data_IF_705394044502
#
_entry.id   IF_705394044502
#
_cell.length_a   1.000
_cell.length_b   1.000
_cell.length_c   1.000
_cell.angle_alpha   90.00
_cell.angle_beta   90.00
_cell.angle_gamma   90.00
#
_symmetry.space_group_name_H-M   'P 1'
#
loop_
_entity.id
_entity.type
_entity.pdbx_description
1 polymer ?
#
# COMPACT_ATOMS: atom_id res chain seq x y z
N UNK A 1 -29.57 1.66 -64.65
CA UNK A 1 -28.62 2.57 -64.14
C UNK A 1 -29.15 2.85 -63.28
N UNK A 2 -28.18 2.62 -61.71
CA UNK A 2 -28.82 2.87 -60.41
C UNK A 2 -28.72 4.25 -60.16
N UNK A 3 -29.85 5.49 -59.75
CA UNK A 3 -29.26 6.39 -59.73
C UNK A 3 -28.34 6.45 -58.02
N UNK A 4 -27.39 7.25 -58.34
CA UNK A 4 -26.34 7.33 -57.40
C UNK A 4 -26.53 8.67 -56.69
N UNK A 5 -27.26 8.87 -55.16
CA UNK A 5 -27.62 9.69 -54.50
C UNK A 5 -26.48 10.31 -53.88
N UNK A 6 -26.23 11.64 -54.91
CA UNK A 6 -24.95 12.60 -54.62
C UNK A 6 -25.10 13.21 -52.96
N UNK A 7 -26.55 13.44 -52.75
CA UNK A 7 -26.83 13.79 -51.64
C UNK A 7 -25.99 13.39 -50.10
N UNK A 8 -26.35 11.91 -50.51
CA UNK A 8 -26.17 10.90 -49.47
C UNK A 8 -24.74 10.89 -49.07
N UNK A 9 -23.63 10.98 -50.45
CA UNK A 9 -22.54 10.75 -50.68
C UNK A 9 -21.50 12.21 -49.59
N UNK A 10 -22.56 13.16 -50.07
CA UNK A 10 -21.22 14.74 -49.75
C UNK A 10 -21.88 14.73 -48.24
N UNK A 11 -22.78 14.06 -47.89
CA UNK A 11 -23.20 13.96 -46.66
C UNK A 11 -22.14 13.49 -45.16
N UNK A 12 -22.10 11.93 -45.85
CA UNK A 12 -20.91 11.43 -45.43
C UNK A 12 -19.52 11.70 -45.50
N UNK A 13 -19.73 12.58 -46.24
CA UNK A 13 -17.90 12.86 -46.57
C UNK A 13 -17.94 13.94 -45.19
N UNK A 14 -19.06 15.57 -44.81
CA UNK A 14 -18.63 16.28 -44.71
C UNK A 14 -19.18 15.53 -43.16
N UNK A 15 -19.53 14.59 -42.55
CA UNK A 15 -19.70 13.84 -41.63
C UNK A 15 -18.10 13.09 -41.10
N UNK A 16 -17.69 13.03 -41.99
CA UNK A 16 -15.82 12.14 -41.67
C UNK A 16 -15.44 13.48 -41.57
N UNK A 17 -15.30 14.46 -42.05
CA UNK A 17 -14.38 16.13 -42.12
C UNK A 17 -14.56 16.25 -40.69
N UNK A 18 -15.60 16.68 -39.82
CA UNK A 18 -16.17 17.49 -38.73
C UNK A 18 -15.85 16.04 -37.90
N UNK A 19 -15.53 15.14 -37.98
CA UNK A 19 -15.14 13.75 -36.57
C UNK A 19 -13.50 13.77 -36.86
N UNK A 20 -12.79 13.96 -38.07
CA UNK A 20 -11.56 13.93 -37.89
C UNK A 20 -10.90 15.57 -37.40
N UNK A 21 -11.73 15.90 -37.72
CA UNK A 21 -11.16 17.47 -37.17
C UNK A 21 -10.86 17.76 -35.38
N UNK A 22 -12.92 17.07 -35.01
CA UNK A 22 -12.48 17.13 -33.68
C UNK A 22 -11.28 15.67 -33.12
N UNK A 23 -11.53 15.25 -33.48
CA UNK A 23 -10.44 14.04 -33.24
C UNK A 23 -9.00 15.07 -33.15
N UNK A 24 -8.71 15.62 -33.97
CA UNK A 24 -7.23 16.63 -34.34
C UNK A 24 -7.32 17.52 -33.14
N UNK A 25 -8.12 18.28 -32.94
CA UNK A 25 -8.53 19.19 -31.64
C UNK A 25 -8.40 18.56 -30.59
N UNK A 26 -8.82 17.46 -30.09
CA UNK A 26 -8.57 16.14 -28.95
C UNK A 26 -7.05 16.41 -28.44
N UNK A 27 -6.36 15.95 -30.01
CA UNK A 27 -5.41 15.58 -29.68
C UNK A 27 -4.20 16.76 -29.55
N UNK A 28 -4.72 18.21 -30.01
CA UNK A 28 -3.46 19.12 -30.12
C UNK A 28 -4.11 19.80 -29.73
N UNK A 29 -5.07 19.61 -28.54
CA UNK A 29 -5.44 20.34 -27.03
C UNK A 29 -4.85 19.49 -26.34
N UNK A 30 -3.67 19.33 -25.84
CA UNK A 30 -3.10 18.64 -25.01
C UNK A 30 -3.53 19.56 -23.85
N UNK A 31 -3.56 18.45 -23.12
CA UNK A 31 -4.24 18.78 -21.40
C UNK A 31 -2.26 19.31 -20.64
N UNK A 32 -2.07 18.87 -21.08
CA UNK A 32 -0.04 18.94 -20.94
C UNK A 32 0.43 20.25 -20.42
N UNK A 33 0.06 21.27 -21.29
CA UNK A 33 0.66 22.95 -20.79
C UNK A 33 0.12 23.67 -19.70
N UNK A 34 -1.33 23.48 -19.39
CA UNK A 34 -1.44 24.20 -18.21
C UNK A 34 -1.43 22.96 -16.68
N UNK A 35 -1.13 22.29 -17.12
CA UNK A 35 -0.40 21.31 -16.01
C UNK A 35 0.95 21.38 -15.77
N UNK A 36 1.60 21.58 -16.86
CA UNK A 36 3.06 22.06 -16.43
C UNK A 36 3.69 23.34 -16.25
N UNK A 37 2.79 24.27 -16.54
CA UNK A 37 2.44 25.49 -15.91
C UNK A 37 2.05 25.35 -14.62
N UNK A 38 1.30 24.88 -13.62
CA UNK A 38 0.67 24.39 -12.78
C UNK A 38 2.01 23.95 -11.75
N UNK A 39 2.54 22.49 -12.26
CA UNK A 39 3.36 22.05 -11.73
C UNK A 39 4.78 22.62 -11.71
N UNK A 40 5.27 23.38 -12.83
CA UNK A 40 6.43 24.32 -12.49
C UNK A 40 6.23 25.35 -11.40
N UNK A 41 4.90 25.67 -11.82
CA UNK A 41 4.63 26.97 -10.35
C UNK A 41 4.74 26.57 -8.89
N UNK A 42 4.34 25.03 -9.06
CA UNK A 42 4.37 24.67 -7.54
C UNK A 42 5.42 23.73 -7.27
N UNK A 43 6.28 23.73 -8.43
CA UNK A 43 7.55 23.12 -7.90
C UNK A 43 8.47 24.83 -7.49
N UNK A 44 8.24 25.75 -8.53
CA UNK A 44 9.46 27.19 -8.05
C UNK A 44 8.77 27.58 -6.30
N UNK A 45 7.43 27.37 -6.42
CA UNK A 45 7.00 27.44 -4.82
C UNK A 45 7.13 26.66 -3.68
N UNK A 46 7.39 25.78 -3.92
CA UNK A 46 8.07 24.60 -2.88
C UNK A 46 9.66 24.60 -2.68
N UNK A 47 9.96 25.03 -4.10
CA UNK A 47 11.78 25.32 -3.88
C UNK A 47 11.78 26.65 -3.26
N UNK A 48 11.08 27.93 -2.81
CA UNK A 48 11.41 29.14 -2.10
C UNK A 48 10.11 29.06 -0.58
N UNK A 49 9.82 27.95 -0.47
CA UNK A 49 9.03 28.17 0.38
C UNK A 49 10.02 27.89 2.08
N UNK A 50 9.15 27.57 2.96
CA UNK A 50 9.77 26.71 4.61
C UNK A 50 10.59 25.97 4.17
N UNK A 51 9.96 24.97 3.31
CA UNK A 51 10.79 23.84 2.84
C UNK A 51 12.27 23.76 1.98
N UNK A 52 12.43 24.71 1.29
CA UNK A 52 14.32 25.70 1.58
C UNK A 52 14.88 25.61 3.10
N UNK A 53 14.09 26.37 3.38
CA UNK A 53 15.06 26.53 5.29
C UNK A 53 14.69 25.09 6.16
N UNK A 54 13.86 24.46 5.60
CA UNK A 54 14.14 22.83 6.08
C UNK A 54 15.22 22.23 5.18
N UNK A 55 15.50 22.34 4.40
CA UNK A 55 16.74 21.44 3.51
C UNK A 55 17.89 22.17 3.98
N UNK A 56 17.84 23.53 3.85
CA UNK A 56 18.95 24.15 4.33
C UNK A 56 19.14 24.63 5.65
N UNK A 57 17.99 24.08 6.44
CA UNK A 57 18.32 24.59 7.89
C UNK A 57 18.84 23.10 8.41
N UNK A 58 19.59 22.14 7.99
CA UNK A 58 20.62 21.61 8.14
C UNK A 58 21.93 21.81 7.67
N UNK A 59 22.09 23.26 7.87
CA UNK A 59 23.58 23.78 8.17
C UNK A 59 24.47 23.28 8.15
N UNK A 60 25.14 22.24 9.36
CA UNK A 60 25.82 21.59 9.67
C UNK A 60 26.26 19.93 8.71
N UNK A 61 25.09 20.04 7.99
CA UNK A 61 25.41 18.65 6.99
C UNK A 61 26.06 19.36 5.63
N UNK A 62 25.95 20.88 5.35
CA UNK A 62 26.68 21.50 4.17
C UNK A 62 27.83 22.06 4.83
N UNK A 63 28.38 22.17 5.26
CA UNK A 63 29.50 22.90 5.47
C UNK A 63 30.68 21.96 4.92
N UNK A 64 31.55 22.34 3.53
CA UNK A 64 32.59 21.95 2.70
C UNK A 64 33.14 21.73 3.60
N UNK A 65 34.10 20.44 4.13
CA UNK A 65 35.00 19.53 4.75
C UNK A 65 35.92 21.05 5.28
N UNK A 66 35.78 21.43 6.90
CA UNK A 66 36.75 22.90 6.54
C UNK A 66 38.33 22.23 6.91
N UNK A 67 38.84 21.81 5.93
CA UNK A 67 40.40 21.61 5.90
C UNK A 67 41.29 22.89 6.30
N UNK A 68 41.47 22.97 8.08
CA UNK A 68 41.97 23.79 8.80
C UNK A 68 43.31 23.62 8.82
N UNK A 69 43.95 23.93 7.29
CA UNK A 69 45.46 23.97 7.11
C UNK A 69 45.84 24.98 8.37
N UNK A 70 46.93 24.18 9.35
CA UNK A 70 47.42 24.64 10.34
C UNK A 70 48.61 23.93 10.82
N UNK A 71 49.38 24.62 11.13
CA UNK A 71 50.70 23.75 11.89
C UNK A 71 50.73 23.25 12.96
N UNK A 72 49.85 23.55 13.96
CA UNK A 72 49.44 22.98 15.09
C UNK A 72 49.38 21.16 15.01
N UNK A 73 50.09 20.89 15.54
CA UNK A 73 50.17 19.21 16.04
C UNK A 73 49.11 18.34 16.80
N UNK A 74 48.50 19.32 17.33
CA UNK A 74 47.42 18.72 18.31
C UNK A 74 46.22 18.85 17.28
N UNK A 75 45.88 20.19 16.54
CA UNK A 75 44.65 20.29 15.40
C UNK A 75 44.65 19.29 14.20
N UNK A 76 46.13 19.03 13.51
CA UNK A 76 46.39 17.98 12.72
C UNK A 76 45.94 16.84 13.18
N UNK A 77 46.43 16.32 14.39
CA UNK A 77 46.23 15.24 15.15
C UNK A 77 44.33 15.32 15.47
N UNK A 78 43.91 15.97 15.43
CA UNK A 78 42.22 15.80 15.36
C UNK A 78 41.86 16.12 14.20
N UNK A 79 42.36 16.26 13.15
CA UNK A 79 41.67 16.33 12.46
C UNK A 79 41.80 14.92 11.44
N UNK A 80 42.77 14.16 11.58
CA UNK A 80 42.88 12.59 11.70
C UNK A 80 41.90 12.10 11.95
N UNK A 81 41.52 12.32 13.34
CA UNK A 81 41.10 11.32 13.81
C UNK A 81 39.25 11.64 13.65
N UNK A 82 39.10 12.61 12.72
CA UNK A 82 37.66 13.70 12.74
C UNK A 82 37.19 13.14 11.09
N UNK A 83 38.53 12.47 10.25
CA UNK A 83 37.80 11.57 9.54
C UNK A 83 37.65 10.73 8.98
N UNK A 84 38.15 10.36 9.72
CA UNK A 84 38.42 7.99 10.19
C UNK A 84 39.18 7.81 11.16
N UNK A 85 37.90 6.68 11.77
CA UNK A 85 38.21 5.63 12.88
C UNK A 85 40.05 5.26 12.44
N UNK A 86 40.81 5.53 13.86
CA UNK A 86 41.94 5.21 14.24
C UNK A 86 42.37 3.99 14.67
N UNK A 87 42.99 2.91 13.28
CA UNK A 87 43.24 1.69 14.29
C UNK A 87 44.18 1.69 15.24
N UNK A 88 43.99 1.28 16.98
CA UNK A 88 45.11 1.55 17.55
C UNK A 88 45.36 -0.21 18.00
N UNK A 89 46.88 0.01 17.82
CA UNK A 89 47.71 -1.89 17.76
C UNK A 89 48.08 -2.09 19.57
N UNK A 90 46.35 -2.69 20.25
CA UNK A 90 47.09 -3.10 21.24
C UNK A 90 46.29 -4.42 21.14
N UNK A 91 46.72 -5.02 22.40
CA UNK A 91 45.79 -6.51 22.62
C UNK A 91 44.54 -5.92 23.39
N UNK A 92 44.43 -5.28 24.25
CA UNK A 92 43.04 -4.87 25.02
C UNK A 92 42.58 -3.39 24.72
N UNK A 93 41.38 -3.56 24.74
CA UNK A 93 40.80 -2.63 24.36
C UNK A 93 41.02 -1.36 24.95
N UNK A 94 40.84 -0.20 24.09
CA UNK A 94 41.58 1.20 24.30
C UNK A 94 40.34 2.20 25.23
N UNK A 95 40.62 2.60 26.22
CA UNK A 95 39.61 3.61 26.97
C UNK A 95 39.31 4.75 26.06
N UNK A 96 38.39 5.27 26.87
CA UNK A 96 37.90 6.84 26.30
C UNK A 96 39.09 8.03 26.07
N UNK A 97 39.80 7.71 27.52
CA UNK A 97 40.82 8.69 27.45
C UNK A 97 42.15 8.60 27.12
N UNK A 98 42.39 6.92 26.75
CA UNK A 98 43.46 6.83 25.83
C UNK A 98 43.15 7.27 24.66
N UNK A 99 41.86 7.57 23.81
CA UNK A 99 41.58 7.76 22.75
C UNK A 99 41.45 9.65 22.97
N UNK A 100 40.87 10.31 24.17
CA UNK A 100 41.16 11.73 24.04
C UNK A 100 42.47 12.32 23.89
N UNK A 101 43.31 11.60 24.59
CA UNK A 101 44.95 11.76 24.61
C UNK A 101 45.47 11.83 22.99
N UNK A 102 45.28 10.56 22.50
CA UNK A 102 45.86 10.26 21.00
C UNK A 102 45.07 10.73 20.17
N UNK A 103 44.03 11.32 20.10
CA UNK A 103 43.44 12.40 19.29
C UNK A 103 42.86 13.72 19.61
N UNK A 104 43.93 14.27 20.38
CA UNK A 104 43.88 15.75 21.40
C UNK A 104 42.30 16.25 21.64
N UNK A 105 41.24 15.39 21.55
CA UNK A 105 40.00 16.00 21.32
C UNK A 105 39.29 15.11 22.71
N UNK A 106 38.29 15.68 23.32
CA UNK A 106 37.74 15.59 24.59
C UNK A 106 36.07 14.75 24.27
N UNK A 107 36.32 14.84 23.10
CA UNK A 107 34.48 14.19 22.37
C UNK A 107 35.39 12.47 21.71
N UNK A 108 36.80 11.69 21.78
CA UNK A 108 37.29 11.53 21.53
C UNK A 108 36.65 9.77 22.11
N UNK A 109 36.22 8.95 21.40
CA UNK A 109 35.83 7.68 21.98
C UNK A 109 36.18 6.54 21.04
N UNK A 110 36.64 5.08 22.35
CA UNK A 110 37.01 4.18 21.84
C UNK A 110 35.57 3.45 21.26
N UNK A 111 35.90 2.56 20.21
CA UNK A 111 35.17 1.37 19.22
C UNK A 111 35.90 0.05 19.27
N UNK A 112 35.24 -0.53 19.47
CA UNK A 112 35.75 -2.23 19.30
C UNK A 112 35.01 -3.00 18.10
N UNK A 113 35.56 -3.13 17.30
CA UNK A 113 35.20 -3.81 16.09
C UNK A 113 35.44 -5.66 16.09
N UNK A 114 34.19 -6.00 16.49
CA UNK A 114 34.28 -7.48 16.37
C UNK A 114 34.04 -8.18 14.91
N UNK A 115 34.24 -9.17 15.00
CA UNK A 115 34.84 -9.99 13.55
C UNK A 115 33.18 -10.35 12.53
N UNK A 116 31.95 -10.07 13.20
CA UNK A 116 31.07 -9.72 12.25
C UNK A 116 30.25 -8.62 12.83
N UNK A 117 30.86 -7.29 12.92
CA UNK A 117 30.81 -5.86 12.91
C UNK A 117 30.79 -5.33 11.58
N UNK A 118 29.75 -4.71 11.22
CA UNK A 118 30.38 -3.56 9.83
C UNK A 118 30.26 -2.02 9.99
N UNK A 119 31.22 -2.17 10.50
CA UNK A 119 31.59 -0.22 10.42
C UNK A 119 32.10 0.53 9.10
N UNK A 120 31.75 1.28 8.68
CA UNK A 120 31.97 2.00 7.64
C UNK A 120 32.79 3.55 7.83
N UNK A 121 33.79 3.96 7.82
CA UNK A 121 34.59 5.07 7.85
C UNK A 121 35.25 5.43 6.37
N UNK A 122 35.00 6.44 6.03
CA UNK A 122 35.56 7.00 5.19
C UNK A 122 35.55 6.23 3.83
N UNK A 123 34.48 5.08 3.82
CA UNK A 123 33.93 4.54 2.58
C UNK A 123 34.97 3.35 3.10
N UNK A 124 35.81 3.03 3.59
CA UNK A 124 36.19 1.85 4.07
C UNK A 124 35.44 0.55 4.73
N UNK A 125 35.23 0.03 4.75
CA UNK A 125 35.08 -1.22 6.20
C UNK A 125 36.43 -1.17 6.95
N UNK A 126 36.07 -1.38 8.63
CA UNK A 126 36.90 -1.62 9.49
C UNK A 126 37.21 -2.92 9.71
N UNK A 127 38.26 -3.34 9.86
CA UNK A 127 38.21 -4.89 10.37
C UNK A 127 38.35 -4.85 11.50
N UNK A 128 38.07 -6.03 12.31
CA UNK A 128 37.91 -6.36 13.47
C UNK A 128 39.29 -5.84 13.86
N UNK A 129 38.87 -5.20 15.46
CA UNK A 129 39.94 -4.37 16.40
C UNK A 129 39.79 -3.28 17.05
N UNK A 130 40.35 -2.46 18.03
CA UNK A 130 40.27 -1.36 18.42
C UNK A 130 40.84 -0.38 17.63
N UNK A 131 39.95 1.19 17.50
CA UNK A 131 39.95 1.97 16.75
C UNK A 131 39.47 3.19 18.14
N UNK A 132 40.13 4.55 17.52
CA UNK A 132 39.51 6.16 18.06
C UNK A 132 39.04 6.52 16.77
N UNK A 133 38.22 7.28 17.62
CA UNK A 133 37.31 8.37 16.56
C UNK A 133 36.67 9.55 17.43
N UNK A 134 36.31 10.52 16.94
CA UNK A 134 35.90 11.41 17.38
C UNK A 134 34.28 11.59 17.12
N UNK A 135 33.33 11.44 17.95
CA UNK A 135 31.95 11.57 18.02
C UNK A 135 31.43 10.34 18.93
N UNK A 136 30.18 10.40 19.00
CA UNK A 136 29.34 9.64 20.12
C UNK A 136 29.98 8.09 19.74
N UNK A 137 29.86 7.04 20.60
CA UNK A 137 29.41 5.88 20.22
C UNK A 137 28.39 4.95 19.67
N UNK A 138 28.38 4.37 18.38
CA UNK A 138 27.39 3.75 18.17
C UNK A 138 26.28 3.03 18.85
N UNK A 139 24.91 3.25 18.53
CA UNK A 139 24.07 2.40 19.19
C UNK A 139 23.05 1.33 18.01
N UNK A 140 23.62 1.38 16.78
CA UNK A 140 23.42 0.63 16.18
C UNK A 140 23.29 -0.60 16.73
N UNK A 141 22.18 -1.57 16.51
CA UNK A 141 22.26 -3.30 16.56
C UNK A 141 23.18 -3.73 15.36
N UNK A 142 24.44 -3.90 15.34
CA UNK A 142 25.52 -4.41 14.44
C UNK A 142 25.09 -5.90 14.12
N UNK A 143 24.09 -6.22 14.62
CA UNK A 143 23.47 -8.20 13.84
C UNK A 143 22.53 -7.77 13.17
N UNK A 144 21.86 -6.53 13.00
CA UNK A 144 20.75 -6.25 12.00
C UNK A 144 21.58 -5.32 11.05
N UNK A 145 22.14 -4.53 11.29
CA UNK A 145 22.73 -3.31 10.89
C UNK A 145 23.99 -2.72 10.34
N UNK A 146 24.89 -2.32 9.55
CA UNK A 146 25.69 -1.64 8.98
C UNK A 146 25.76 -0.27 10.07
N UNK A 147 26.96 0.04 10.71
CA UNK A 147 27.07 1.45 11.13
C UNK A 147 28.19 2.51 10.30
N UNK A 148 27.37 3.35 9.65
CA UNK A 148 28.65 3.99 9.11
C UNK A 148 29.16 5.48 10.09
N UNK A 149 29.93 5.44 10.24
CA UNK A 149 30.43 6.19 11.02
C UNK A 149 31.00 7.67 10.64
N UNK A 150 29.93 8.04 10.17
CA UNK A 150 30.03 9.65 9.67
C UNK A 150 29.31 10.43 11.01
N UNK A 151 29.36 11.99 10.81
CA UNK A 151 28.76 13.07 11.19
C UNK A 151 27.84 13.58 10.85
N UNK A 152 26.86 13.23 10.78
CA UNK A 152 26.40 12.67 12.15
C UNK A 152 26.34 11.01 11.89
N UNK A 153 26.40 10.00 12.91
CA UNK A 153 26.14 8.84 13.22
C UNK A 153 24.90 8.35 12.15
N UNK A 154 25.02 7.31 10.84
CA UNK A 154 24.09 6.81 10.41
C UNK A 154 23.49 4.96 10.44
N UNK A 155 22.50 4.71 11.26
CA UNK A 155 23.12 2.76 11.41
C UNK A 155 22.08 2.24 10.03
N UNK A 156 22.70 1.90 9.16
CA UNK A 156 21.47 1.70 8.09
C UNK A 156 21.29 -0.22 8.26
N UNK A 157 20.18 -0.31 7.79
CA UNK A 157 19.87 -1.82 7.93
C UNK A 157 19.88 -3.33 7.53
N UNK A 158 20.99 -3.95 7.83
CA UNK A 158 21.56 -5.13 6.18
C UNK A 158 19.56 -5.64 5.88
N UNK A 159 19.15 -5.87 6.50
CA UNK A 159 17.90 -6.73 6.25
C UNK A 159 16.53 -5.33 5.57
N UNK A 160 16.51 -4.57 4.76
CA UNK A 160 15.79 -3.32 5.10
C UNK A 160 14.05 -3.95 4.82
N UNK A 161 13.89 -4.83 4.54
CA UNK A 161 12.76 -5.82 4.04
C UNK A 161 11.79 -5.96 5.37
N UNK A 162 13.23 -6.69 6.12
CA UNK A 162 12.66 -7.29 7.71
C UNK A 162 12.92 -6.08 8.90
N UNK A 163 13.74 -5.18 8.77
CA UNK A 163 14.25 -4.65 10.20
C UNK A 163 14.71 -3.16 9.79
N UNK A 164 13.99 -2.14 10.13
CA UNK A 164 14.11 -0.73 10.21
C UNK A 164 14.58 -0.11 11.79
N UNK A 165 14.23 1.64 11.69
CA UNK A 165 14.48 2.49 12.71
C UNK A 165 15.32 2.57 13.00
N UNK A 166 15.48 3.51 13.59
CA UNK A 166 17.04 4.33 13.34
C UNK A 166 18.35 3.72 14.36
N UNK A 167 17.98 2.88 14.65
CA UNK A 167 18.92 1.94 15.40
C UNK A 167 18.91 0.24 14.99
N UNK A 168 18.25 0.25 14.24
CA UNK A 168 18.26 -1.01 13.82
C UNK A 168 16.98 -2.01 14.45
N UNK A 169 16.70 -1.74 15.22
CA UNK A 169 15.79 -2.76 16.26
C UNK A 169 14.41 -2.76 16.27
N UNK A 170 13.72 -2.33 15.38
CA UNK A 170 12.28 -2.39 14.68
C UNK A 170 12.09 -3.07 13.67
N UNK A 171 10.78 -4.00 14.33
CA UNK A 171 10.84 -5.29 12.84
C UNK A 171 9.37 -4.48 11.93
N UNK A 172 9.93 -4.17 10.56
CA UNK A 172 9.18 -3.32 9.56
C UNK A 172 8.55 -4.46 8.71
N UNK A 173 8.67 -5.49 8.48
CA UNK A 173 8.00 -6.41 7.80
C UNK A 173 6.50 -7.18 8.49
N UNK A 174 5.93 -7.32 7.57
CA UNK A 174 4.46 -7.95 8.14
C UNK A 174 3.64 -6.29 8.45
N UNK A 175 4.04 -5.30 8.19
CA UNK A 175 3.31 -3.55 7.74
C UNK A 175 3.64 -3.31 6.71
N UNK A 176 2.71 -2.56 6.34
CA UNK A 176 3.05 -1.40 5.32
C UNK A 176 2.73 0.17 5.75
N UNK A 177 2.99 0.87 4.63
CA UNK A 177 2.11 2.37 4.92
C UNK A 177 1.14 2.78 5.20
N UNK A 178 0.01 1.85 4.72
CA UNK A 178 -1.39 1.99 4.97
C UNK A 178 -1.98 0.97 6.26
N UNK A 179 -1.29 -0.01 6.61
CA UNK A 179 -1.42 -1.64 6.96
C UNK A 179 -0.46 -1.08 8.71
N UNK A 180 -0.51 -0.77 9.46
CA UNK A 180 0.27 -0.68 10.69
C UNK A 180 -0.36 -1.53 11.76
N UNK A 181 -0.37 -2.88 12.09
CA UNK A 181 -1.27 -3.57 13.31
C UNK A 181 0.26 -4.31 13.87
N UNK A 182 -0.06 -3.93 15.11
CA UNK A 182 1.08 -4.61 15.82
C UNK A 182 0.83 -6.02 15.97
N UNK A 183 -0.58 -7.03 15.59
CA UNK A 183 -0.15 -8.49 15.51
C UNK A 183 0.11 -8.91 14.20
N UNK A 184 0.65 -8.25 13.49
CA UNK A 184 1.11 -9.03 11.90
C UNK A 184 2.53 -9.26 13.06
N UNK A 185 3.11 -10.37 13.12
CA UNK A 185 4.40 -10.35 13.55
C UNK A 185 5.41 -11.71 12.48
N UNK A 186 6.66 -11.13 12.35
CA UNK A 186 7.53 -12.03 11.11
C UNK A 186 7.92 -12.75 12.27
N UNK A 187 7.98 -13.65 11.93
CA UNK A 187 7.80 -15.54 12.12
C UNK A 187 8.92 -15.90 11.38
N UNK A 188 9.73 -16.65 12.48
CA UNK A 188 11.37 -17.28 12.47
C UNK A 188 10.58 -19.03 12.34
N UNK A 189 10.61 -19.69 11.09
CA UNK A 189 10.14 -21.12 10.60
C UNK A 189 11.03 -22.17 10.94
N UNK A 190 12.22 -21.65 10.91
CA UNK A 190 13.46 -22.92 11.83
C UNK A 190 13.33 -22.98 13.33
N UNK A 191 12.73 -21.98 14.20
CA UNK A 191 12.74 -22.19 15.82
C UNK A 191 11.31 -22.37 16.22
N UNK A 192 10.46 -21.90 15.13
CA UNK A 192 8.84 -22.02 14.86
C UNK A 192 8.66 -20.74 16.24
N UNK A 193 9.35 -19.63 16.05
CA UNK A 193 9.21 -18.63 17.12
C UNK A 193 8.76 -17.16 16.61
N UNK A 194 8.74 -16.14 16.86
CA UNK A 194 8.53 -14.98 16.55
C UNK A 194 9.65 -13.85 16.48
N UNK A 195 9.89 -13.56 15.36
CA UNK A 195 11.21 -13.17 14.93
C UNK A 195 11.80 -11.55 16.32
N UNK A 196 12.99 -12.14 17.10
CA UNK A 196 13.43 -11.02 18.38
C UNK A 196 14.69 -10.62 17.88
N UNK A 197 14.46 -8.96 17.58
CA UNK A 197 15.45 -8.73 16.68
C UNK A 197 17.10 -8.64 17.46
N UNK A 198 17.01 -9.07 19.03
CA UNK A 198 17.94 -9.04 19.71
C UNK A 198 18.80 -10.38 19.80
N UNK A 199 18.18 -11.39 19.70
CA UNK A 199 18.85 -12.97 19.53
C UNK A 199 18.50 -13.76 18.36
N UNK A 200 17.61 -13.29 17.44
CA UNK A 200 17.70 -13.94 16.02
C UNK A 200 18.48 -13.96 15.08
N UNK A 201 19.36 -14.50 14.70
CA UNK A 201 20.26 -14.70 13.64
C UNK A 201 19.73 -14.68 12.02
N UNK A 202 19.77 -13.15 11.05
CA UNK A 202 19.55 -13.43 10.51
C UNK A 202 20.97 -13.48 9.74
N UNK A 203 20.90 -14.63 8.62
CA UNK A 203 22.16 -14.28 7.54
C UNK A 203 21.51 -13.44 6.36
N UNK A 204 20.18 -13.76 5.45
CA UNK A 204 20.05 -13.85 4.53
C UNK A 204 18.12 -13.55 4.52
N UNK A 205 17.46 -12.40 4.26
CA UNK A 205 16.55 -12.82 4.50
C UNK A 205 15.16 -13.56 3.10
N UNK A 206 15.79 -14.38 2.27
CA UNK A 206 15.38 -15.11 1.33
C UNK A 206 16.15 -16.81 2.19
N UNK A 207 16.74 -17.00 3.02
CA UNK A 207 16.92 -17.92 3.51
C UNK A 207 15.77 -19.27 3.91
N UNK A 208 15.87 -20.26 2.61
CA UNK A 208 14.96 -21.27 2.84
C UNK A 208 15.30 -22.32 3.89
N UNK A 209 14.02 -22.85 3.94
CA UNK A 209 14.35 -24.26 5.11
C UNK A 209 14.27 -25.69 3.95
N UNK A 210 14.76 -26.84 4.59
CA UNK A 210 15.05 -28.00 4.14
C UNK A 210 13.65 -28.09 3.04
N UNK A 211 12.28 -27.83 3.36
CA UNK A 211 11.08 -27.93 2.44
C UNK A 211 11.12 -27.40 1.24
N UNK A 212 12.13 -26.09 1.05
CA UNK A 212 11.65 -25.09 0.22
C UNK A 212 11.00 -24.17 0.46
N UNK A 213 10.56 -23.96 1.69
CA UNK A 213 9.78 -22.93 2.39
C UNK A 213 10.60 -22.05 2.70
N UNK A 214 10.30 -20.41 2.78
CA UNK A 214 10.70 -19.46 3.55
C UNK A 214 11.27 -19.18 4.89
N UNK A 215 12.40 -19.36 5.62
CA UNK A 215 12.31 -19.44 6.72
C UNK A 215 11.81 -18.14 7.73
N UNK A 216 11.77 -16.85 6.90
CA UNK A 216 10.87 -15.89 7.53
C UNK A 216 9.97 -15.93 6.74
N UNK A 217 8.62 -15.11 7.35
CA UNK A 217 7.43 -15.05 7.15
C UNK A 217 6.47 -14.58 7.76
N UNK A 218 5.60 -13.85 7.21
CA UNK A 218 4.71 -13.15 8.24
C UNK A 218 3.73 -13.75 8.73
N UNK A 219 3.07 -13.60 9.92
CA UNK A 219 1.40 -14.21 10.09
C UNK A 219 0.88 -12.82 10.53
N UNK A 220 -0.15 -12.81 9.69
CA UNK A 220 -1.06 -11.41 9.80
C UNK A 220 -1.86 -11.85 10.57
N UNK A 221 -2.44 -11.50 11.93
CA UNK A 221 -3.49 -11.93 13.05
C UNK A 221 -3.95 -10.14 13.37
N UNK A 222 -3.23 -9.27 12.45
CA UNK A 222 -4.13 -8.02 12.85
C UNK A 222 -5.50 -8.38 11.86
N UNK A 223 -6.24 -6.89 12.03
CA UNK A 223 -7.66 -6.64 11.12
C UNK A 223 -7.91 -5.29 10.74
N UNK A 224 -8.44 -5.47 9.39
CA UNK A 224 -9.51 -4.27 9.14
C UNK A 224 -9.94 -3.68 10.01
N UNK A 225 -10.70 -2.30 9.41
CA UNK A 225 -11.33 -1.43 10.10
C UNK A 225 -12.87 -2.39 10.07
N UNK A 226 -13.41 -3.11 8.98
CA UNK A 226 -14.47 -4.46 9.17
C UNK A 226 -14.19 -5.66 10.33
N UNK A 227 -13.28 -5.17 11.17
CA UNK A 227 -12.87 -6.90 11.42
C UNK A 227 -11.95 -8.01 10.93
N UNK A 228 -11.74 -7.70 9.14
CA UNK A 228 -11.94 -9.01 8.97
C UNK A 228 -10.09 -9.02 8.57
N UNK A 229 -9.73 -9.76 8.65
CA UNK A 229 -7.81 -10.50 9.01
C UNK A 229 -7.31 -9.81 7.61
N UNK A 230 -5.67 -9.66 7.95
CA UNK A 230 -5.18 -9.36 6.93
C UNK A 230 -4.31 -10.49 5.98
N UNK A 231 -4.10 -10.31 4.99
CA UNK A 231 -3.53 -11.24 4.29
C UNK A 231 -2.27 -11.07 3.55
N UNK A 232 -1.65 -12.19 3.61
CA UNK A 232 -0.41 -12.54 2.78
C UNK A 232 -0.65 -11.97 1.48
N UNK A 233 0.16 -10.72 1.25
CA UNK A 233 -0.05 -10.48 -0.79
C UNK A 233 1.20 -11.36 -1.30
N UNK A 234 0.35 -11.93 -2.44
CA UNK A 234 1.29 -12.71 -3.23
C UNK A 234 2.43 -12.82 -3.95
N UNK A 235 2.71 -11.18 -4.16
CA UNK A 235 4.31 -10.88 -4.65
C UNK A 235 5.22 -10.91 -3.97
N UNK A 236 4.53 -10.70 -2.26
CA UNK A 236 5.55 -10.25 -1.18
C UNK A 236 5.36 -10.48 0.23
N UNK A 237 6.19 -11.48 0.64
CA UNK A 237 5.27 -12.43 1.97
C UNK A 237 5.86 -11.74 3.03
N UNK A 238 6.06 -10.33 2.94
CA UNK A 238 6.62 -9.41 4.12
C UNK A 238 5.05 -8.00 3.85
N UNK A 239 4.58 -8.04 3.38
CA UNK A 239 3.48 -7.12 2.83
C UNK A 239 2.22 -7.52 3.09
N UNK A 240 1.39 -6.87 3.92
CA UNK A 240 -0.06 -7.72 4.37
C UNK A 240 -0.50 -6.32 3.42
N UNK A 241 -2.20 -7.59 2.87
CA UNK A 241 -2.74 -6.62 2.04
C UNK A 241 -4.09 -6.70 2.94
N UNK A 242 -5.29 -6.06 2.40
CA UNK A 242 -6.97 -6.23 2.95
C UNK A 242 -7.36 -7.37 2.04
N UNK A 243 -8.36 -8.27 2.27
CA UNK A 243 -8.82 -9.05 2.32
C UNK A 243 -9.77 -8.67 1.08
N UNK A 244 -9.58 -8.33 -0.41
CA UNK A 244 -10.08 -7.54 -1.32
C UNK A 244 -11.87 -8.53 -1.31
N UNK A 245 -11.55 -10.09 -1.09
CA UNK A 245 -13.04 -11.04 -1.52
C UNK A 245 -14.35 -10.81 0.09
N UNK A 246 -13.86 -9.84 1.07
CA UNK A 246 -14.00 -9.80 2.65
C UNK A 246 -14.21 -8.30 2.60
N UNK A 247 -14.12 -7.70 1.55
CA UNK A 247 -14.20 -6.59 1.55
C UNK A 247 -15.41 -5.65 2.11
N UNK A 248 -16.73 -6.86 1.84
CA UNK A 248 -18.00 -5.90 1.85
C UNK A 248 -19.17 -6.72 3.19
N UNK A 249 -17.96 -7.53 3.97
CA UNK A 249 -18.49 -8.07 4.98
C UNK A 249 -17.82 -7.75 6.24
N UNK A 250 -18.48 -8.07 7.25
CA UNK A 250 -17.71 -7.31 8.58
C UNK A 250 -17.18 -8.87 8.95
N UNK A 251 -16.11 -8.92 9.63
CA UNK A 251 -15.65 -10.37 10.44
C UNK A 251 -16.09 -10.85 9.99
N UNK A 252 -15.71 -11.40 8.74
CA UNK A 252 -15.54 -12.65 7.51
C UNK A 252 -15.16 -13.66 8.00
N UNK A 253 -15.19 -15.04 7.69
CA UNK A 253 -14.83 -16.37 8.27
C UNK A 253 -13.28 -16.52 7.28
N UNK A 254 -12.49 -16.68 8.39
CA UNK A 254 -11.14 -17.44 7.53
C UNK A 254 -10.86 -18.07 6.46
N UNK A 255 -11.81 -18.80 6.04
CA UNK A 255 -11.80 -19.34 4.69
C UNK A 255 -12.27 -18.21 3.54
N UNK A 256 -12.55 -17.21 3.68
CA UNK A 256 -13.29 -16.36 2.78
C UNK A 256 -11.72 -15.84 2.08
N UNK A 257 -11.54 -15.62 1.53
CA UNK A 257 -10.11 -15.08 1.18
C UNK A 257 -9.87 -15.25 -0.49
N UNK A 258 -8.74 -14.32 -0.86
CA UNK A 258 -7.79 -14.23 -2.38
C UNK A 258 -7.29 -15.05 -2.38
N UNK A 259 -7.45 -15.75 -3.59
CA UNK A 259 -6.44 -16.72 -4.03
C UNK A 259 -5.92 -16.17 -5.40
N UNK A 260 -4.43 -16.33 -5.77
CA UNK A 260 -3.63 -16.31 -6.76
C UNK A 260 -3.81 -17.19 -7.71
N UNK A 261 -3.80 -17.77 -8.83
CA UNK A 261 -4.12 -18.92 -9.32
C UNK A 261 -4.08 -17.88 -10.84
N UNK A 262 -3.44 -19.30 -11.82
CA UNK A 262 -3.52 -18.54 -13.34
C UNK A 262 -3.28 -17.34 -13.79
N UNK A 263 -2.39 -16.97 -12.98
CA UNK A 263 -1.92 -15.31 -13.15
C UNK A 263 -3.09 -14.15 -12.62
N UNK A 264 -4.42 -14.33 -11.64
CA UNK A 264 -5.62 -13.69 -12.09
C UNK A 264 -6.00 -13.89 -10.73
N UNK A 265 -5.82 -12.75 -9.49
CA UNK A 265 -6.71 -12.73 -8.25
C UNK A 265 -8.36 -13.55 -8.55
N UNK A 266 -8.70 -14.36 -7.67
CA UNK A 266 -10.04 -15.22 -7.52
C UNK A 266 -10.50 -15.21 -6.32
N UNK A 267 -11.11 -14.60 -6.17
CA UNK A 267 -12.13 -15.23 -4.71
C UNK A 267 -12.42 -16.27 -4.55
N UNK A 268 -12.03 -17.15 -3.21
CA UNK A 268 -13.12 -18.26 -2.40
C UNK A 268 -13.39 -17.76 -1.30
N UNK A 269 -14.61 -18.17 -2.00
CA UNK A 269 -15.60 -18.01 -0.43
C UNK A 269 -16.50 -18.46 0.73
N UNK A 270 -15.26 -20.01 0.51
CA UNK A 270 -15.10 -21.05 1.30
C UNK A 270 -16.67 -21.96 0.58
N UNK A 271 -17.31 -22.42 1.96
CA UNK A 271 -18.38 -23.57 1.50
C UNK A 271 -19.43 -22.20 2.61
N UNK A 272 -20.33 -22.05 1.71
CA UNK A 272 -21.74 -21.45 2.09
C UNK A 272 -22.30 -22.35 3.43
N UNK A 273 -22.33 -23.13 3.62
CA UNK A 273 -22.87 -23.74 4.82
C UNK A 273 -22.14 -23.34 6.18
N UNK A 274 -20.71 -22.80 5.87
CA UNK A 274 -19.82 -22.52 6.87
C UNK A 274 -19.39 -20.88 7.35
N UNK A 275 -19.29 -20.38 5.76
CA UNK A 275 -18.94 -18.82 5.88
C UNK A 275 -20.27 -18.12 5.48
N UNK A 276 -21.43 -18.55 5.20
CA UNK A 276 -22.66 -18.03 5.16
C UNK A 276 -22.72 -16.91 3.73
N UNK A 277 -21.78 -17.18 2.53
CA UNK A 277 -21.65 -16.23 1.92
C UNK A 277 -21.32 -16.93 0.59
N UNK A 278 -21.48 -16.01 -0.41
CA UNK A 278 -21.24 -16.81 -2.04
C UNK A 278 -20.51 -15.53 -2.60
N UNK A 279 -20.78 -15.84 -3.95
CA UNK A 279 -19.74 -14.27 -5.30
C UNK A 279 -21.30 -14.09 -5.37
N UNK A 280 -20.90 -12.25 -5.41
CA UNK A 280 -21.57 -11.30 -5.71
C UNK A 280 -22.26 -11.77 -7.37
N UNK A 281 -21.44 -12.16 -7.92
CA UNK A 281 -21.93 -12.65 -9.76
C UNK A 281 -21.50 -14.11 -9.67
N UNK A 282 -22.66 -15.46 -9.23
CA UNK A 282 -22.45 -16.59 -9.47
C UNK A 282 -21.42 -17.19 -10.04
N UNK A 283 -21.05 -16.14 -11.44
CA UNK A 283 -20.25 -16.97 -12.64
C UNK A 283 -18.87 -16.14 -13.13
N UNK A 284 -18.90 -15.42 -12.21
CA UNK A 284 -17.21 -14.50 -11.53
C UNK A 284 -16.38 -14.94 -10.45
N UNK A 285 -15.71 -15.48 -10.61
CA UNK A 285 -14.94 -15.98 -9.20
C UNK A 285 -14.09 -15.04 -9.10
N UNK A 286 -13.86 -13.72 -10.00
CA UNK A 286 -12.82 -12.66 -9.43
C UNK A 286 -14.35 -11.47 -8.33
N UNK A 287 -15.09 -11.83 -8.53
CA UNK A 287 -16.56 -10.91 -7.87
C UNK A 287 -16.44 -11.65 -6.39
N UNK A 288 -16.42 -10.15 -5.74
CA UNK A 288 -16.29 -10.19 -4.29
C UNK A 288 -17.20 -11.39 -3.47
N UNK A 289 -16.93 -11.56 -1.88
CA UNK A 289 -18.04 -12.54 -1.60
C UNK A 289 -18.91 -11.62 -0.85
N UNK A 290 -20.05 -11.93 -0.77
CA UNK A 290 -21.35 -11.12 0.28
C UNK A 290 -22.87 -12.32 0.80
N UNK A 291 -23.38 -12.03 1.67
CA UNK A 291 -24.76 -12.63 2.11
C UNK A 291 -25.65 -12.98 0.61
N UNK A 292 -25.41 -12.09 -0.06
CA UNK A 292 -26.03 -11.29 -1.28
C UNK A 292 -25.71 -12.00 -2.33
N UNK A 293 -26.17 -12.72 -3.01
CA UNK A 293 -25.73 -12.65 -4.65
C UNK A 293 -26.77 -12.24 -5.65
N UNK A 294 -26.38 -12.03 -6.89
CA UNK A 294 -27.03 -11.53 -8.23
C UNK A 294 -28.13 -12.71 -8.42
N UNK A 295 -28.75 -13.32 -8.41
CA UNK A 295 -29.73 -13.70 -8.89
C UNK A 295 -30.67 -13.72 -9.68
N UNK A 296 -31.00 -14.30 -10.78
CA UNK A 296 -32.43 -14.40 -12.12
C UNK A 296 -33.08 -15.30 -11.72
N UNK A 297 -34.26 -14.77 -11.13
CA UNK A 297 -35.42 -15.83 -10.54
C UNK A 297 -36.48 -15.61 -11.85
N UNK A 298 -37.06 -16.95 -12.07
CA UNK A 298 -38.26 -16.76 -13.12
C UNK A 298 -39.61 -16.79 -11.99
N UNK A 299 -40.45 -15.66 -11.93
CA UNK A 299 -41.48 -15.67 -11.20
C UNK A 299 -43.02 -16.57 -11.53
N UNK A 300 -43.88 -16.48 -10.81
CA UNK A 300 -45.14 -17.53 -11.02
C UNK A 300 -45.57 -17.02 -12.06
N UNK A 301 -45.50 -16.02 -13.13
CA UNK A 301 -46.21 -15.49 -14.23
C UNK A 301 -45.20 -15.09 -15.56
N UNK A 302 -44.02 -15.72 -15.18
CA UNK A 302 -43.15 -15.32 -16.53
C UNK A 302 -42.25 -14.49 -16.85
N UNK A 303 -42.60 -13.83 -15.21
CA UNK A 303 -41.83 -12.43 -15.10
C UNK A 303 -40.28 -12.64 -14.61
N UNK A 304 -39.54 -12.16 -14.94
CA UNK A 304 -38.07 -12.42 -14.50
C UNK A 304 -37.52 -11.24 -13.22
N UNK A 305 -37.47 -11.71 -12.38
CA UNK A 305 -36.31 -10.58 -11.10
C UNK A 305 -35.25 -11.18 -11.22
N UNK A 306 -34.67 -9.85 -11.04
CA UNK A 306 -33.60 -10.13 -10.59
C UNK A 306 -33.16 -9.12 -9.42
N UNK A 307 -32.50 -10.02 -8.70
CA UNK A 307 -31.96 -9.31 -7.35
C UNK A 307 -30.35 -8.96 -7.26
N UNK A 308 -30.16 -7.55 -7.32
CA UNK A 308 -28.96 -6.74 -7.44
C UNK A 308 -28.45 -6.42 -6.15
N UNK A 309 -27.51 -7.12 -5.76
CA UNK A 309 -26.93 -6.86 -4.41
C UNK A 309 -26.67 -5.37 -4.89
N UNK A 310 -26.28 -4.76 -3.84
CA UNK A 310 -25.23 -3.52 -3.57
C UNK A 310 -24.78 -3.08 -2.39
N UNK A 311 -23.68 -2.20 -2.28
CA UNK A 311 -22.98 -1.83 -0.85
C UNK A 311 -23.69 -0.64 -0.73
N UNK A 312 -24.08 -0.60 0.97
CA UNK A 312 -24.58 0.42 1.76
C UNK A 312 -23.68 0.70 2.93
N UNK A 313 -24.46 2.12 3.12
CA UNK A 313 -23.31 2.32 4.51
C UNK A 313 -24.57 2.12 5.40
N UNK A 314 -23.80 2.18 6.46
CA UNK A 314 -24.91 2.27 8.28
C UNK A 314 -23.50 2.91 8.80
N UNK A 315 -24.41 2.80 10.34
CA UNK A 315 -23.70 4.23 11.40
C UNK A 315 -22.32 3.36 11.75
N UNK A 316 -21.68 2.34 11.91
CA UNK A 316 -20.54 1.42 11.55
C UNK A 316 -19.73 1.82 10.39
N UNK A 317 -20.64 1.94 9.35
CA UNK A 317 -19.64 2.46 8.33
C UNK A 317 -18.58 3.48 8.72
N UNK A 318 -17.42 3.41 7.98
CA UNK A 318 -16.39 4.23 7.99
C UNK A 318 -16.82 5.70 7.50
N UNK A 319 -16.69 6.83 7.43
CA UNK A 319 -17.50 8.08 6.79
C UNK A 319 -17.06 8.39 5.62
N UNK A 320 -15.81 7.67 5.02
CA UNK A 320 -15.31 8.11 3.64
C UNK A 320 -16.50 6.97 3.03
N UNK A 321 -16.80 6.03 3.33
CA UNK A 321 -18.27 5.25 2.78
C UNK A 321 -19.31 6.64 2.27
N UNK A 322 -19.64 7.67 3.99
CA UNK A 322 -21.05 8.42 3.43
C UNK A 322 -20.84 9.21 2.20
N UNK A 323 -21.74 9.37 1.52
CA UNK A 323 -21.69 9.84 0.34
C UNK A 323 -21.24 9.25 -0.66
N UNK A 324 -20.61 8.13 -0.77
CA UNK A 324 -19.97 7.02 -1.66
C UNK A 324 -21.17 5.97 -1.96
N UNK A 325 -21.81 5.67 -1.18
CA UNK A 325 -22.91 4.91 -0.81
C UNK A 325 -24.28 5.16 -0.72
N UNK A 326 -25.37 4.77 -0.99
CA UNK A 326 -26.65 4.66 -0.74
C UNK A 326 -26.88 4.37 1.41
N UNK A 327 -27.28 4.88 1.80
CA UNK A 327 -27.75 4.45 3.27
C UNK A 327 -28.20 2.41 2.94
N UNK A 328 -27.99 1.81 4.01
CA UNK A 328 -28.85 0.69 3.78
C UNK A 328 -30.01 1.17 4.10
N UNK A 329 -31.29 0.09 4.07
CA UNK A 329 -32.64 0.07 4.59
C UNK A 329 -32.33 0.62 6.14
N UNK A 330 -33.56 1.01 6.28
CA UNK A 330 -33.59 1.41 7.94
C UNK A 330 -33.56 0.38 8.94
N UNK A 331 -33.96 -1.11 8.48
CA UNK A 331 -33.77 -2.28 9.38
C UNK A 331 -32.17 -2.73 9.76
N UNK A 332 -31.65 -2.30 8.81
CA UNK A 332 -29.95 -2.78 8.72
C UNK A 332 -28.89 -1.55 8.66
N UNK A 333 -29.52 -0.37 8.89
CA UNK A 333 -29.08 1.08 9.49
C UNK A 333 -28.07 1.07 10.27
N UNK A 334 -28.86 -0.04 11.34
CA UNK A 334 -28.18 0.06 12.88
C UNK A 334 -27.30 -1.52 13.10
N UNK A 335 -27.30 -2.32 11.42
CA UNK A 335 -26.64 -3.59 11.53
C UNK A 335 -24.91 -3.56 11.01
N UNK A 336 -24.73 -4.83 11.32
CA UNK A 336 -23.10 -4.49 11.04
C UNK A 336 -23.25 -5.00 9.51
N UNK A 337 -24.58 -5.62 8.48
CA UNK A 337 -24.66 -5.82 6.91
C UNK A 337 -24.25 -4.64 6.29
N UNK A 338 -23.69 -4.48 5.59
CA UNK A 338 -22.75 -3.21 4.58
C UNK A 338 -23.46 -3.36 2.98
N UNK A 339 -23.99 -4.64 2.86
CA UNK A 339 -24.47 -5.01 1.52
C UNK A 339 -26.18 -5.27 1.47
N UNK A 340 -26.82 -4.83 0.57
CA UNK A 340 -28.52 -4.72 0.75
C UNK A 340 -28.62 -5.46 -0.86
N UNK A 341 -29.87 -5.46 -1.15
CA UNK A 341 -30.33 -6.01 -2.77
C UNK A 341 -32.03 -5.05 -2.87
N UNK A 342 -31.42 -4.91 -3.76
CA UNK A 342 -32.88 -4.26 -4.57
C UNK A 342 -33.63 -5.50 -5.88
N UNK A 343 -34.60 -5.73 -5.44
CA UNK A 343 -35.24 -6.95 -6.93
C UNK A 343 -36.12 -5.39 -7.72
N UNK A 344 -35.60 -6.12 -8.96
CA UNK A 344 -36.11 -5.79 -10.50
C UNK A 344 -36.75 -6.70 -11.57
N UNK A 345 -38.07 -6.47 -11.30
CA UNK A 345 -38.99 -7.12 -11.61
C UNK A 345 -39.04 -6.68 -13.37
N UNK A 346 -38.60 -7.75 -13.96
CA UNK A 346 -38.45 -7.21 -15.78
C UNK A 346 -39.57 -8.05 -16.85
N UNK A 347 -39.35 -7.77 -17.74
CA UNK A 347 -40.25 -8.71 -18.62
C UNK A 347 -39.80 -8.33 -20.36
N UNK A 348 -39.23 -9.03 -20.47
CA UNK A 348 -38.56 -9.22 -22.16
C UNK A 348 -39.64 -9.25 -23.26
N UNK A 349 -41.08 -8.89 -22.78
CA UNK A 349 -42.20 -9.06 -23.51
C UNK A 349 -42.27 -7.07 -23.62
N UNK A 350 -42.67 -6.72 -24.97
CA UNK A 350 -43.16 -5.53 -25.01
C UNK A 350 -43.85 -4.61 -25.05
N UNK A 351 -45.15 -6.00 -24.49
CA UNK A 351 -46.43 -5.31 -24.37
C UNK A 351 -46.70 -5.69 -22.75
N UNK A 352 -46.06 -6.45 -21.82
CA UNK A 352 -46.29 -6.27 -20.53
C UNK A 352 -45.88 -5.16 -20.36
N UNK A 353 -46.58 -3.87 -19.17
CA UNK A 353 -46.65 -2.91 -18.90
C UNK A 353 -45.47 -3.18 -17.18
N UNK A 354 -44.87 -2.32 -17.32
CA UNK A 354 -43.55 -2.51 -16.13
C UNK A 354 -44.44 -1.95 -14.72
N UNK A 355 -44.78 -3.20 -13.70
CA UNK A 355 -45.84 -2.56 -12.60
C UNK A 355 -44.56 -1.75 -11.67
N UNK A 356 -44.85 -0.46 -11.42
CA UNK A 356 -44.42 0.45 -10.68
C UNK A 356 -44.38 0.14 -9.25
N UNK A 357 -43.57 0.09 -8.16
CA UNK A 357 -44.28 -0.74 -6.97
C UNK A 357 -45.42 -0.25 -6.40
N UNK A 358 -45.61 1.55 -6.82
CA UNK A 358 -46.78 1.97 -6.19
C UNK A 358 -48.14 1.77 -7.27
N UNK A 359 -48.35 1.08 -8.06
CA UNK A 359 -49.52 1.07 -8.95
C UNK A 359 -50.72 0.41 -7.47
N UNK A 360 -50.21 -0.24 -6.71
CA UNK A 360 -51.55 -1.08 -5.79
C UNK A 360 -51.61 0.62 -5.37
N UNK A 361 -51.14 1.54 -5.42
CA UNK A 361 -51.69 2.28 -3.77
C UNK A 361 -52.68 3.59 -5.05
N UNK A 362 -51.94 3.86 -6.48
CA UNK A 362 -53.29 4.11 -7.35
C UNK A 362 -54.59 3.59 -7.13
N UNK A 363 -55.55 4.49 -6.58
CA UNK A 363 -57.12 4.43 -6.62
C UNK A 363 -57.56 4.24 -7.90
N UNK A 364 -58.28 2.53 -7.77
CA UNK A 364 -58.41 2.03 -9.01
C UNK A 364 -59.53 2.77 -9.68
N UNK A 365 -60.46 3.59 -9.50
CA UNK A 365 -61.41 4.82 -9.61
C UNK A 365 -60.55 5.49 -10.86
N UNK A 366 -59.03 5.75 -10.99
CA UNK A 366 -58.30 6.34 -11.99
C UNK A 366 -57.82 4.82 -12.85
N UNK A 367 -59.14 4.31 -13.91
CA UNK A 367 -58.50 3.68 -14.65
C UNK A 367 -57.51 4.48 -15.65
N UNK A 368 -56.34 4.57 -15.37
CA UNK A 368 -55.33 4.76 -16.01
C UNK A 368 -55.30 3.84 -17.48
N UNK A 369 -55.71 4.32 -18.75
CA UNK A 369 -55.62 3.15 -19.70
C UNK A 369 -53.96 3.88 -20.15
N UNK A 370 -53.08 2.51 -19.43
CA UNK A 370 -51.75 2.74 -20.36
C UNK A 370 -52.26 2.60 -21.93
N UNK A 371 -51.84 3.73 -22.31
CA UNK A 371 -52.21 3.80 -24.01
C UNK A 371 -50.64 2.72 -24.76
N UNK A 372 -51.56 1.57 -25.29
CA UNK A 372 -50.62 0.98 -25.89
C UNK A 372 -50.32 1.74 -26.62
N UNK A 373 -48.91 2.35 -27.08
CA UNK A 373 -48.00 2.62 -27.79
C UNK A 373 -47.45 3.56 -27.70
N UNK A 374 -46.09 4.04 -27.50
CA UNK A 374 -45.11 4.07 -27.64
C UNK A 374 -44.12 3.84 -28.57
N UNK A 375 -44.80 3.83 -29.65
CA UNK A 375 -44.25 3.32 -31.09
C UNK A 375 -42.92 4.02 -31.24
N UNK A 376 -41.61 4.01 -30.40
CA UNK A 376 -40.25 4.53 -30.75
C UNK A 376 -39.67 4.22 -32.21
N UNK A 377 -40.97 4.61 -33.42
CA UNK A 377 -40.11 4.01 -34.82
C UNK A 377 -38.85 5.08 -34.73
N UNK A 378 -37.47 4.27 -34.80
CA UNK A 378 -36.25 4.89 -35.70
C UNK A 378 -35.42 3.40 -36.15
#
# INVERSE_FOLDING_TARGET
>A
MKNFNWQYTLYVATLAIILAFTLSILLYVDFDQSLLDHDTALIAKLQKGPLEDLLNGNGINNIPELKILTTNEGVTQANKCSKRAIRVDSFTPPTDDECVNRCANTLATALTVEKNDHYISDENLLEPGFYCRIGPKPHCNMKTTIAILSTPLICRPKFPRLIGGPVGRTIVACNNINIQDPFNRLWDYSTNEPVRVDTTIIINEDELLSDGSYRFRCKFYGVDVKHNKYMEHPFDRFHPIRNYCAALIFAAHDDVKHVWENNQFRCDCGDKKTTMVSHIDPNDPTSQCSSYSAEIKTDVKNRMKITVPYPCFTIHSPIEDVGRYFPCKAENFHGEKFMENIELTYSHRHDEPIAHPFYEDFPISTRIAVRKGLRISS
#
